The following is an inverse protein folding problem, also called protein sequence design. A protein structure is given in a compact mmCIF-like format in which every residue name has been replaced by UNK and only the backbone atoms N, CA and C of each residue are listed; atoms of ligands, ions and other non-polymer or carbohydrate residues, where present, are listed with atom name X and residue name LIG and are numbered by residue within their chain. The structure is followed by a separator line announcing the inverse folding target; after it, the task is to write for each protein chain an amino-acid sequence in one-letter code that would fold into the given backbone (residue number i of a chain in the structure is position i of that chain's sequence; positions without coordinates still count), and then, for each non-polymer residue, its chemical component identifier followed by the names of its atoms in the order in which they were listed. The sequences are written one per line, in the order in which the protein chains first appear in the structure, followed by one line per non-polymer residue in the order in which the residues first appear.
data_IF_741689608770
#
_entry.id   IF_741689608770
#
_cell.length_a   1.000
_cell.length_b   1.000
_cell.length_c   1.000
_cell.angle_alpha   90.00
_cell.angle_beta   90.00
_cell.angle_gamma   90.00
#
_symmetry.space_group_name_H-M   'P 1'
#
loop_
_entity.id
_entity.type
_entity.pdbx_description
1 polymer ?
#
# COMPACT_ATOMS: atom_id res chain seq x y z
N UNK A 1 -16.29 3.54 -11.63
CA UNK A 1 -16.52 3.57 -10.06
C UNK A 1 -16.13 2.99 -9.12
N UNK A 2 -15.87 3.99 -7.90
CA UNK A 2 -14.73 3.67 -6.67
C UNK A 2 -15.20 3.21 -5.77
N UNK A 3 -14.94 2.39 -5.00
CA UNK A 3 -15.88 2.27 -3.52
C UNK A 3 -14.61 3.19 -2.58
N UNK A 4 -14.85 4.32 -2.19
CA UNK A 4 -14.25 5.12 -1.29
C UNK A 4 -14.86 5.20 0.03
N UNK A 5 -13.89 4.89 0.96
CA UNK A 5 -14.39 4.91 2.47
C UNK A 5 -14.50 6.78 3.03
N UNK A 6 -13.26 7.08 2.64
CA UNK A 6 -13.06 8.59 3.11
C UNK A 6 -11.95 9.40 2.00
N UNK A 7 -12.11 10.61 1.66
CA UNK A 7 -10.58 11.55 1.36
C UNK A 7 -10.45 12.43 2.58
N UNK A 8 -9.20 11.82 3.04
CA UNK A 8 -8.57 13.19 4.14
C UNK A 8 -7.37 13.99 3.04
N UNK A 9 -7.92 15.30 3.06
CA UNK A 9 -7.42 15.91 2.18
C UNK A 9 -6.13 16.63 2.52
N UNK A 10 -6.06 16.25 3.64
CA UNK A 10 -4.54 16.58 4.20
C UNK A 10 -3.85 15.53 5.72
N UNK A 11 -3.27 15.05 5.55
CA UNK A 11 -2.42 13.45 6.11
C UNK A 11 -1.55 13.71 6.49
N UNK A 12 -0.86 13.08 7.92
CA UNK A 12 0.73 13.07 8.05
C UNK A 12 0.65 12.27 8.64
N UNK A 13 0.03 11.29 8.61
CA UNK A 13 0.16 9.61 9.45
C UNK A 13 0.28 8.53 8.31
N UNK A 14 -0.35 8.96 7.17
CA UNK A 14 -0.55 7.91 6.35
C UNK A 14 0.95 8.39 5.24
N UNK A 15 1.81 9.47 5.60
CA UNK A 15 3.19 9.69 4.86
C UNK A 15 3.59 8.38 4.50
N UNK A 16 4.60 8.21 3.24
CA UNK A 16 5.33 7.27 3.15
C UNK A 16 6.61 7.61 2.85
N UNK A 17 7.25 8.57 4.20
CA UNK A 17 7.96 9.44 4.29
C UNK A 17 8.13 10.35 3.28
N UNK A 18 8.05 10.75 2.59
CA UNK A 18 7.92 12.08 1.69
C UNK A 18 6.77 12.97 1.87
N UNK A 19 6.42 13.42 3.30
CA UNK A 19 5.54 14.37 3.81
C UNK A 19 4.14 14.27 3.05
N UNK A 20 3.56 15.28 3.82
CA UNK A 20 2.24 15.09 3.91
C UNK A 20 1.32 14.56 2.77
N UNK A 21 0.02 14.55 2.67
CA UNK A 21 -0.62 13.12 1.94
C UNK A 21 -1.83 13.84 1.62
N UNK A 22 -2.43 13.89 0.50
CA UNK A 22 -3.72 13.05 0.42
C UNK A 22 -4.01 12.17 0.54
N UNK A 23 -4.93 11.53 1.85
CA UNK A 23 -5.18 10.08 1.89
C UNK A 23 -6.59 9.90 1.35
N UNK A 24 -6.48 8.53 0.16
CA UNK A 24 -7.85 8.20 -0.02
C UNK A 24 -7.63 6.85 0.29
N UNK A 25 -8.60 6.39 1.19
CA UNK A 25 -9.57 5.20 1.70
C UNK A 25 -10.48 4.28 1.32
N UNK A 26 -9.73 3.38 0.27
CA UNK A 26 -10.66 2.94 -0.21
C UNK A 26 -11.78 1.76 0.76
N UNK A 27 -13.03 0.96 0.15
CA UNK A 27 -13.86 0.11 0.63
C UNK A 27 -13.17 -1.07 0.18
N UNK A 28 -13.92 -1.97 0.86
CA UNK A 28 -12.98 -3.64 0.97
C UNK A 28 -11.66 -3.45 0.68
N UNK A 29 -12.06 -4.89 1.22
CA UNK A 29 -10.46 -5.57 1.71
C UNK A 29 -10.52 -7.27 1.89
N UNK A 30 -10.31 -8.02 0.97
CA UNK A 30 -10.71 -9.47 1.62
C UNK A 30 -9.38 -9.79 2.68
N UNK A 31 -8.67 -9.38 2.85
CA UNK A 31 -7.18 -9.72 4.03
C UNK A 31 -8.40 -9.82 5.26
N UNK A 32 -9.37 -9.46 5.35
CA UNK A 32 -9.92 -9.26 7.02
C UNK A 32 -8.48 -9.56 8.10
N UNK A 33 -7.42 -8.68 7.97
CA UNK A 33 -6.36 -8.72 9.22
C UNK A 33 -6.58 -8.95 10.45
N UNK A 34 -6.67 -10.04 11.47
CA UNK A 34 -6.77 -9.79 12.76
C UNK A 34 -6.42 -8.47 13.66
N UNK A 35 -7.62 -7.28 13.95
CA UNK A 35 -7.09 -5.95 14.42
C UNK A 35 -6.62 -4.90 13.43
N UNK A 36 -6.91 -5.00 12.46
CA UNK A 36 -6.29 -4.27 11.27
C UNK A 36 -6.66 -2.42 12.26
N UNK A 37 -6.55 -1.65 11.52
CA UNK A 37 -6.95 -0.10 12.11
C UNK A 37 -8.17 0.40 10.81
N UNK A 38 -8.17 -0.22 9.95
CA UNK A 38 -9.08 0.36 9.28
C UNK A 38 -10.27 -1.06 9.27
N UNK A 39 -10.93 -1.51 10.02
CA UNK A 39 -11.71 -3.06 9.82
C UNK A 39 -13.03 -2.60 9.42
N UNK A 40 -13.37 -0.71 9.18
CA UNK A 40 -14.45 -0.41 9.07
C UNK A 40 -14.94 -0.38 7.10
N UNK A 41 -13.47 -0.27 7.10
CA UNK A 41 -13.06 -0.86 5.30
C UNK A 41 -13.22 -1.74 4.55
N UNK A 42 -13.53 -3.14 5.45
CA UNK A 42 -13.64 -4.41 5.21
C UNK A 42 -14.64 -4.80 4.10
N UNK A 43 -15.51 -4.28 4.36
CA UNK A 43 -17.14 -5.21 4.11
C UNK A 43 -17.27 -3.73 2.34
N UNK A 44 -17.74 -4.90 1.41
CA UNK A 44 -18.23 -3.61 0.32
C UNK A 44 -19.60 -2.60 1.19
N UNK A 45 -19.66 -1.29 1.06
CA UNK A 45 -20.47 -0.47 1.47
C UNK A 45 -20.86 0.10 -0.06
N UNK A 46 -22.46 -0.16 -0.33
CA UNK A 46 -22.90 0.32 -1.43
C UNK A 46 -23.34 1.90 -1.30
N UNK A 47 -23.63 2.41 -0.28
CA UNK A 47 -23.29 3.71 0.41
C UNK A 47 -22.30 4.79 -0.05
N UNK A 48 -21.11 4.02 -0.46
CA UNK A 48 -20.15 4.68 -0.04
C UNK A 48 -19.42 4.72 -1.75
N UNK A 49 -20.46 4.56 -3.02
CA UNK A 49 -20.53 4.40 -3.68
C UNK A 49 -19.61 6.06 -4.73
N UNK A 50 -18.35 5.97 -5.07
CA UNK A 50 -18.40 7.53 -5.91
C UNK A 50 -18.11 7.28 -7.35
N UNK A 51 -18.42 8.27 -8.06
CA UNK A 51 -18.44 8.39 -9.50
C UNK A 51 -16.49 8.52 -9.25
N UNK A 52 -15.89 8.29 -10.59
CA UNK A 52 -14.67 8.40 -10.14
C UNK A 52 -14.04 9.87 -10.66
N UNK A 53 -14.43 10.39 -11.77
CA UNK A 53 -14.51 11.61 -12.44
C UNK A 53 -14.70 12.33 -10.93
N UNK A 54 -15.59 12.74 -9.93
CA UNK A 54 -15.59 13.21 -8.81
C UNK A 54 -14.86 12.63 -7.81
N UNK A 55 -13.85 12.02 -7.57
CA UNK A 55 -13.53 10.80 -6.90
C UNK A 55 -12.37 12.07 -7.44
N UNK A 56 -11.70 12.11 -8.43
CA UNK A 56 -10.55 12.69 -9.18
C UNK A 56 -10.47 14.13 -9.15
N UNK A 57 -11.67 14.52 -9.01
CA UNK A 57 -11.97 16.12 -8.84
C UNK A 57 -12.19 16.53 -7.79
N UNK A 58 -12.14 15.88 -6.36
CA UNK A 58 -12.25 16.09 -5.04
C UNK A 58 -10.47 15.80 -5.08
N UNK A 59 -9.89 14.90 -5.18
CA UNK A 59 -8.50 14.54 -4.94
C UNK A 59 -7.24 15.73 -5.08
N UNK A 60 -7.90 15.90 -6.82
CA UNK A 60 -6.82 17.22 -7.50
C UNK A 60 -7.17 18.79 -6.76
N UNK A 61 -8.10 19.00 -6.13
CA UNK A 61 -9.04 20.06 -5.57
C UNK A 61 -7.91 19.94 -4.28
N UNK A 62 -8.11 18.89 -3.52
CA UNK A 62 -7.33 19.19 -1.97
C UNK A 62 -5.57 18.92 -2.47
N UNK A 63 -5.32 18.57 -3.28
CA UNK A 63 -3.73 18.78 -3.85
C UNK A 63 -3.25 19.95 -4.49
N UNK A 64 -4.34 20.70 -5.08
CA UNK A 64 -4.01 22.17 -5.42
C UNK A 64 -3.83 23.13 -4.49
N UNK A 65 -5.33 22.63 -3.75
CA UNK A 65 -5.53 23.76 -2.55
C UNK A 65 -4.34 24.10 -1.45
N UNK A 66 -3.74 22.17 -1.07
CA UNK A 66 -3.09 23.05 -0.26
C UNK A 66 -1.44 23.47 -0.66
N UNK A 67 -0.94 23.21 -2.23
CA UNK A 67 -0.10 24.03 -2.67
C UNK A 67 -0.03 25.76 -2.75
N UNK A 68 -1.26 26.01 -3.04
CA UNK A 68 -1.58 27.48 -2.69
C UNK A 68 -1.95 28.05 -1.20
N UNK A 69 -2.07 26.89 -0.28
CA UNK A 69 -2.02 27.18 1.09
C UNK A 69 -0.95 27.12 1.76
N UNK A 70 0.09 26.50 1.46
CA UNK A 70 1.13 25.93 1.91
C UNK A 70 2.21 26.01 1.18
N UNK A 71 2.35 26.56 0.02
CA UNK A 71 3.89 26.41 -0.48
C UNK A 71 4.18 24.76 -1.27
N UNK A 72 3.74 23.65 -1.00
CA UNK A 72 4.06 23.16 -1.37
C UNK A 72 2.93 21.84 -1.48
N UNK A 73 3.06 21.24 -2.35
CA UNK A 73 1.65 20.12 -2.98
C UNK A 73 2.65 18.75 -2.37
N UNK A 74 1.17 18.28 -1.09
CA UNK A 74 1.21 17.16 -0.83
C UNK A 74 1.34 15.98 -2.29
N UNK A 75 1.44 14.84 -1.25
CA UNK A 75 1.58 13.50 -2.40
C UNK A 75 0.17 12.64 -2.03
N UNK A 76 0.10 12.02 -2.76
CA UNK A 76 -1.17 10.81 -2.99
C UNK A 76 -0.35 9.59 -2.23
N UNK A 77 -1.66 9.10 -1.32
CA UNK A 77 -1.17 7.63 -0.31
C UNK A 77 -2.93 7.57 -0.47
N UNK A 78 -3.32 6.04 -1.60
CA UNK A 78 -4.27 5.22 -1.48
C UNK A 78 -3.94 4.10 -0.83
N UNK A 79 -4.91 3.65 -0.11
CA UNK A 79 -5.00 2.48 1.15
C UNK A 79 -6.47 2.52 1.67
N UNK A 80 -6.56 1.96 2.74
CA UNK A 80 -8.17 2.07 3.94
C UNK A 80 -8.26 0.55 3.74
N UNK A 81 -9.22 -0.25 2.65
CA UNK A 81 -9.04 -1.21 2.51
C UNK A 81 -8.18 -2.11 1.40
N UNK A 82 -8.35 -2.33 0.32
CA UNK A 82 -7.00 -2.74 -0.46
C UNK A 82 -7.31 -2.42 -2.14
N UNK A 83 -6.34 -0.88 -2.35
CA UNK A 83 -6.97 -0.80 -3.52
C UNK A 83 -6.82 -1.33 -4.75
N UNK A 84 -5.77 -2.49 -5.01
CA UNK A 84 -5.65 -3.09 -6.26
C UNK A 84 -6.13 -4.50 -6.08
N UNK A 85 -7.35 -4.76 -5.08
CA UNK A 85 -8.19 -5.63 -4.86
C UNK A 85 -8.65 -5.95 -6.39
N UNK A 86 -9.10 -7.03 -6.59
CA UNK A 86 -10.11 -6.70 -7.86
C UNK A 86 -11.24 -5.85 -8.39
N UNK A 87 -12.05 -5.64 -7.31
CA UNK A 87 -13.57 -5.03 -7.17
C UNK A 87 -12.47 -2.97 -7.68
N UNK A 88 -11.43 -3.07 -6.84
CA UNK A 88 -10.84 -1.78 -6.77
C UNK A 88 -9.81 -1.42 -8.06
N UNK A 89 -8.91 -2.50 -8.16
CA UNK A 89 -8.10 -1.99 -9.24
C UNK A 89 -8.37 -0.98 -10.10
N UNK A 90 -9.79 -0.74 -10.95
CA UNK A 90 -9.93 -0.56 -11.93
C UNK A 90 -9.79 1.10 -11.86
N UNK A 91 -10.40 1.24 -10.60
CA UNK A 91 -10.60 3.02 -10.36
C UNK A 91 -9.67 2.96 -9.58
N UNK A 92 -8.81 2.26 -9.26
CA UNK A 92 -7.77 2.73 -8.79
C UNK A 92 -6.41 2.99 -9.54
N UNK A 93 -6.42 2.84 -11.11
CA UNK A 93 -5.79 2.97 -11.73
C UNK A 93 -5.95 4.55 -12.54
N UNK A 94 -7.45 4.25 -12.96
CA UNK A 94 -8.14 5.29 -13.17
C UNK A 94 -7.67 6.77 -12.63
N UNK A 95 -8.04 6.82 -11.29
CA UNK A 95 -8.00 7.80 -10.06
C UNK A 95 -6.44 8.21 -10.39
N UNK A 96 -5.35 7.39 -10.23
CA UNK A 96 -3.53 7.47 -10.95
C UNK A 96 -3.49 8.46 -12.09
N UNK A 97 -4.16 7.57 -13.09
CA UNK A 97 -3.88 8.18 -14.39
C UNK A 97 -4.22 9.56 -14.74
N UNK A 98 -5.81 9.88 -14.31
CA UNK A 98 -6.31 11.44 -14.31
C UNK A 98 -5.84 12.57 -13.37
N UNK A 99 -5.41 12.00 -12.20
CA UNK A 99 -4.66 12.52 -11.15
C UNK A 99 -3.11 13.02 -11.26
N UNK A 100 -2.41 12.19 -12.15
CA UNK A 100 -1.02 12.43 -12.74
C UNK A 100 -1.47 13.41 -13.81
N UNK A 101 -2.17 13.52 -14.72
CA UNK A 101 -2.62 14.51 -15.92
C UNK A 101 -2.73 15.96 -15.55
N UNK A 102 -3.19 16.05 -14.53
CA UNK A 102 -3.63 17.48 -13.62
C UNK A 102 -2.88 17.56 -12.73
N UNK A 103 -1.74 16.99 -12.09
CA UNK A 103 -0.85 17.03 -11.01
C UNK A 103 0.38 16.11 -11.51
N UNK A 104 1.61 16.83 -12.31
CA UNK A 104 2.16 15.94 -12.82
C UNK A 104 3.11 14.80 -11.86
N UNK A 105 3.79 16.04 -11.13
CA UNK A 105 4.51 15.71 -9.95
C UNK A 105 4.45 15.25 -9.05
N UNK A 106 3.10 14.72 -8.40
CA UNK A 106 2.69 14.25 -7.61
C UNK A 106 3.38 13.17 -7.56
N UNK A 107 3.60 12.76 -5.76
CA UNK A 107 4.37 11.42 -5.54
C UNK A 107 3.18 10.33 -5.25
N UNK A 108 3.12 9.26 -5.46
CA UNK A 108 1.73 8.31 -5.53
C UNK A 108 2.28 7.48 -4.77
N UNK A 109 1.76 6.60 -3.71
CA UNK A 109 1.94 5.61 -3.27
C UNK A 109 0.51 4.45 -3.04
N UNK A 110 0.45 3.28 -3.06
CA UNK A 110 -0.60 2.33 -2.66
C UNK A 110 -0.48 1.34 -1.70
N UNK A 111 -1.10 1.00 -1.03
CA UNK A 111 -0.73 0.13 -0.07
C UNK A 111 -1.48 -0.90 0.10
N UNK A 112 -1.10 -1.82 0.29
CA UNK A 112 -1.84 -3.55 0.08
C UNK A 112 -1.21 -4.61 0.78
N UNK A 113 -2.47 -5.49 0.54
CA UNK A 113 -2.18 -6.64 1.79
C UNK A 113 -1.17 -8.03 0.99
N UNK A 114 -1.10 -7.69 -0.07
CA UNK A 114 -0.58 -8.30 -0.97
C UNK A 114 1.18 -8.55 -1.18
N UNK A 115 1.52 -9.62 -0.90
CA UNK A 115 3.16 -9.75 -1.29
C UNK A 115 3.42 -9.34 -2.76
N UNK A 116 4.53 -8.57 -2.83
CA UNK A 116 4.91 -8.16 -4.45
C UNK A 116 5.49 -9.72 -5.35
N UNK A 117 5.98 -10.56 -4.73
CA UNK A 117 6.75 -11.55 -4.98
C UNK A 117 5.49 -12.43 -5.69
N UNK A 118 3.92 -12.75 -4.72
CA UNK A 118 3.00 -13.50 -5.45
C UNK A 118 2.42 -12.79 -6.35
N UNK A 119 1.73 -11.61 -6.70
CA UNK A 119 1.19 -11.34 -7.21
C UNK A 119 1.97 -10.84 -8.79
N UNK A 120 3.11 -10.62 -8.12
CA UNK A 120 4.25 -10.20 -9.92
C UNK A 120 4.89 -11.80 -10.56
N UNK A 121 5.17 -12.47 -9.52
CA UNK A 121 4.96 -14.15 -10.70
C UNK A 121 3.98 -14.84 -10.84
N UNK A 122 2.96 -14.42 -10.58
CA UNK A 122 1.33 -15.36 -11.06
C UNK A 122 0.75 -14.37 -11.98
N UNK A 123 0.34 -14.74 -13.06
CA UNK A 123 -0.39 -14.95 -14.56
C UNK A 123 -1.44 -13.84 -13.95
N UNK A 124 -2.30 -14.44 -12.84
CA UNK A 124 -3.60 -14.17 -12.19
C UNK A 124 -3.51 -12.42 -12.06
N UNK A 125 -2.60 -11.85 -11.84
CA UNK A 125 -2.66 -10.65 -11.50
C UNK A 125 -2.08 -9.32 -12.68
N UNK A 126 -2.08 -9.77 -13.61
CA UNK A 126 -1.71 -9.08 -14.80
C UNK A 126 -1.92 -7.63 -14.68
N UNK A 127 -3.51 -7.28 -14.39
CA UNK A 127 -4.14 -6.17 -14.00
C UNK A 127 -3.00 -5.12 -13.35
N UNK A 128 -3.32 -5.54 -12.13
CA UNK A 128 -2.44 -5.53 -11.01
C UNK A 128 -1.19 -4.68 -11.01
N UNK A 129 -0.09 -5.96 -12.07
CA UNK A 129 1.39 -5.29 -12.39
C UNK A 129 1.22 -4.12 -13.21
N UNK A 130 0.18 -3.31 -13.59
CA UNK A 130 0.00 -2.33 -14.53
C UNK A 130 0.35 -1.24 -13.75
N UNK A 131 -0.01 -1.13 -12.20
CA UNK A 131 -0.03 -0.35 -11.41
C UNK A 131 1.51 0.28 -11.17
N UNK A 132 2.23 -0.79 -11.05
CA UNK A 132 3.84 -0.08 -10.82
C UNK A 132 4.28 0.51 -11.74
N UNK A 133 4.12 0.63 -12.69
CA UNK A 133 4.81 1.80 -13.45
C UNK A 133 4.13 3.13 -13.23
N UNK A 134 2.97 3.33 -13.10
CA UNK A 134 2.26 4.41 -12.03
C UNK A 134 2.23 5.07 -11.01
N UNK A 135 2.79 4.35 -10.25
CA UNK A 135 3.27 4.90 -9.07
C UNK A 135 4.58 4.67 -8.28
N UNK A 136 5.21 5.64 -7.38
CA UNK A 136 6.39 5.75 -7.11
C UNK A 136 6.87 4.80 -5.90
N UNK A 137 5.91 4.33 -4.93
CA UNK A 137 5.97 3.80 -4.13
C UNK A 137 4.93 2.85 -3.54
N UNK A 138 4.85 1.30 -3.56
CA UNK A 138 4.15 0.26 -3.37
C UNK A 138 4.75 0.11 -1.41
N UNK A 139 3.35 0.05 -0.61
CA UNK A 139 3.58 -0.54 1.03
C UNK A 139 3.05 -2.11 0.75
N UNK A 140 3.49 -3.03 0.76
CA UNK A 140 3.16 -4.08 0.85
C UNK A 140 2.87 -5.14 1.87
N UNK A 141 2.66 -5.89 1.92
CA UNK A 141 2.16 -7.22 3.27
C UNK A 141 1.61 -6.69 3.99
N UNK A 142 0.51 -7.61 4.33
CA UNK A 142 -0.16 -8.24 5.31
C UNK A 142 -0.07 -7.21 6.83
N UNK A 143 -1.05 -6.45 7.66
CA UNK A 143 -0.86 -6.23 8.66
C UNK A 143 -0.71 -7.58 9.46
N UNK A 144 0.03 -7.26 10.60
CA UNK A 144 0.72 -8.36 11.67
C UNK A 144 0.24 -7.84 12.57
N UNK A 145 -0.57 -8.32 13.54
CA UNK A 145 -0.50 -7.81 15.20
C UNK A 145 0.15 -7.75 16.10
N UNK A 146 1.17 -8.90 15.92
CA UNK A 146 2.34 -9.47 16.60
C UNK A 146 3.26 -8.63 16.42
N UNK A 147 3.29 -8.41 15.27
CA UNK A 147 4.37 -7.35 14.76
C UNK A 147 4.01 -5.68 14.76
N UNK A 148 3.34 -5.33 15.30
CA UNK A 148 2.87 -3.77 15.52
C UNK A 148 3.59 -3.36 16.21
N UNK A 149 4.25 -1.97 15.69
CA UNK A 149 4.98 -1.23 15.85
C UNK A 149 4.48 0.20 15.79
N UNK A 150 4.95 0.96 16.98
CA UNK A 150 4.41 2.20 17.15
C UNK A 150 5.24 3.58 16.37
N UNK A 151 6.67 3.18 15.79
CA UNK A 151 7.73 3.87 15.36
C UNK A 151 7.88 3.48 13.92
N UNK A 152 7.01 3.61 13.66
CA UNK A 152 6.89 3.05 11.35
C UNK A 152 5.42 3.73 10.89
N UNK A 153 5.89 4.38 9.99
CA UNK A 153 5.28 4.89 8.98
C UNK A 153 4.23 3.87 8.90
N UNK A 154 4.05 2.50 8.70
CA UNK A 154 3.50 1.30 8.72
C UNK A 154 3.18 0.67 9.82
N UNK A 155 1.98 -0.36 9.68
CA UNK A 155 1.28 -0.96 10.99
C UNK A 155 1.87 -2.17 11.34
N UNK A 156 2.74 -2.51 10.61
CA UNK A 156 3.77 -3.95 11.11
C UNK A 156 4.83 -3.85 10.48
N UNK A 157 5.72 -4.61 11.53
CA UNK A 157 7.63 -4.31 10.70
C UNK A 157 7.88 -5.74 9.73
N UNK A 158 6.56 -6.22 8.88
CA UNK A 158 6.55 -6.72 8.09
C UNK A 158 6.27 -6.19 6.78
N UNK A 159 6.05 -5.38 6.87
CA UNK A 159 4.99 -4.83 5.77
C UNK A 159 6.46 -3.67 5.02
N UNK A 160 6.27 -3.70 3.72
CA UNK A 160 7.63 -2.92 3.14
C UNK A 160 7.30 -2.06 2.43
N UNK A 161 8.20 -1.18 2.23
CA UNK A 161 8.35 0.43 1.18
C UNK A 161 9.16 0.06 -0.09
N UNK A 162 8.14 -0.22 -1.26
CA UNK A 162 8.98 -0.62 -2.17
C UNK A 162 9.00 0.62 -3.00
N UNK A 163 10.54 1.11 -3.18
CA UNK A 163 10.22 2.33 -4.68
C UNK A 163 10.11 1.25 -5.76
N UNK A 164 8.69 1.77 -6.97
CA UNK A 164 8.50 0.82 -7.80
C UNK A 164 9.44 1.28 -9.67
N UNK A 165 9.97 2.30 -9.36
CA UNK A 165 10.71 2.79 -10.33
C UNK A 165 12.12 1.68 -10.20
N UNK A 166 12.61 1.78 -9.13
CA UNK A 166 13.83 1.20 -8.80
C UNK A 166 13.65 -0.46 -9.45
N UNK A 167 12.68 -0.75 -8.73
CA UNK A 167 12.38 -2.06 -9.28
C UNK A 167 11.73 -2.07 -10.56
N UNK A 168 11.52 -1.79 -10.88
CA UNK A 168 11.31 -2.10 -12.82
C UNK A 168 12.37 -1.69 -12.81
N UNK A 169 13.40 -0.75 -12.98
CA UNK A 169 14.95 -0.55 -13.98
C UNK A 169 15.64 -1.63 -13.87
N UNK A 170 15.88 -2.02 -12.21
CA UNK A 170 17.18 -2.92 -12.10
C UNK A 170 16.79 -4.02 -12.78
N UNK A 171 15.55 -4.71 -12.48
CA UNK A 171 15.60 -5.95 -13.00
C UNK A 171 15.51 -7.07 -11.96
N UNK A 172 15.01 -6.51 -10.26
CA UNK A 172 15.60 -6.93 -9.17
C UNK A 172 15.03 -8.27 -9.28
N UNK A 173 15.90 -9.03 -9.33
CA UNK A 173 15.98 -10.50 -8.42
C UNK A 173 14.95 -10.20 -6.88
N UNK A 174 13.75 -10.42 -7.30
CA UNK A 174 13.20 -9.98 -5.85
C UNK A 174 13.48 -10.78 -4.17
N UNK A 175 14.35 -11.68 -4.77
CA UNK A 175 15.44 -11.33 -3.45
C UNK A 175 16.00 -11.07 -2.63
N UNK A 176 16.80 -10.84 -3.71
CA UNK A 176 18.16 -9.83 -2.78
C UNK A 176 17.79 -7.92 -2.89
N UNK A 177 16.87 -7.45 -3.47
CA UNK A 177 16.95 -6.07 -4.03
C UNK A 177 15.27 -5.80 -3.57
N UNK A 178 14.51 -6.66 -2.92
CA UNK A 178 13.93 -6.09 -1.93
C UNK A 178 14.44 -5.03 -1.03
N UNK A 179 15.30 -5.64 0.31
CA UNK A 179 15.98 -5.00 1.23
C UNK A 179 16.87 -4.08 0.62
N UNK A 180 17.65 -3.85 -0.50
CA UNK A 180 17.87 -2.66 -0.99
C UNK A 180 17.37 -1.54 -1.26
N UNK A 181 15.85 -1.76 -1.86
CA UNK A 181 14.56 -0.43 -2.22
C UNK A 181 14.40 -0.22 -0.70
N UNK A 182 14.42 -0.98 0.38
CA UNK A 182 14.06 -0.47 1.72
C UNK A 182 14.77 0.45 1.65
N UNK A 183 15.53 1.17 1.17
CA UNK A 183 16.40 2.74 1.25
C UNK A 183 15.07 3.64 1.90
N UNK A 184 14.64 4.02 2.84
CA UNK A 184 14.57 4.96 3.42
C UNK A 184 15.80 5.96 3.77
N UNK A 185 16.27 6.80 3.25
CA UNK A 185 17.03 7.78 3.85
C UNK A 185 17.30 8.37 5.26
N UNK A 186 15.91 8.16 5.44
CA UNK A 186 15.83 8.63 6.87
C UNK A 186 15.11 7.52 8.02
N UNK A 187 14.70 6.43 7.58
CA UNK A 187 14.36 5.41 8.71
C UNK A 187 15.86 5.05 9.94
N UNK A 188 15.99 5.58 10.70
CA UNK A 188 17.24 5.32 11.67
C UNK A 188 17.00 3.29 12.00
N UNK A 189 17.33 2.99 10.91
CA UNK A 189 17.53 1.33 11.56
C UNK A 189 17.99 0.81 13.12
N UNK A 190 18.58 1.92 13.69
CA UNK A 190 19.15 1.56 14.88
C UNK A 190 17.64 1.65 16.04
N UNK A 191 16.33 1.96 15.86
CA UNK A 191 15.62 2.10 16.51
C UNK A 191 14.48 0.67 16.25
N UNK A 192 15.22 -0.13 14.96
CA UNK A 192 14.95 -1.65 14.66
C UNK A 192 15.57 -2.65 16.36
N UNK A 193 16.77 -2.14 16.96
CA UNK A 193 17.62 -2.58 17.57
C UNK A 193 16.49 -2.59 19.17
N UNK A 194 15.70 -3.28 19.08
CA UNK A 194 15.22 -3.40 20.58
C UNK A 194 16.08 -4.12 21.39
N UNK A 195 16.57 -4.08 22.50
CA UNK A 195 17.27 -5.26 23.81
C UNK A 195 16.60 -6.50 23.72
N UNK A 196 14.75 -6.31 23.63
CA UNK A 196 14.19 -7.49 24.22
C UNK A 196 13.59 -8.41 22.73
N UNK A 197 14.48 -8.19 21.56
CA UNK A 197 14.29 -8.87 20.29
C UNK A 197 16.08 -9.46 20.19
N UNK A 198 16.01 -10.44 21.25
CA UNK A 198 17.40 -11.43 20.44
C UNK A 198 17.72 -12.00 19.19
N UNK A 199 16.60 -11.15 18.12
CA UNK A 199 17.02 -11.09 16.84
C UNK A 199 17.05 -10.17 15.90
N UNK A 200 17.90 -9.57 15.05
CA UNK A 200 17.59 -8.90 13.81
C UNK A 200 16.55 -8.88 13.51
N UNK A 201 15.58 -7.93 13.37
CA UNK A 201 14.21 -7.27 12.14
C UNK A 201 14.29 -7.96 10.87
N UNK A 202 15.69 -8.36 10.25
CA UNK A 202 15.40 -9.56 9.11
C UNK A 202 15.28 -11.22 9.39
N UNK A 203 15.93 -11.25 10.31
CA UNK A 203 16.13 -12.98 10.84
C UNK A 203 14.66 -12.83 11.10
N UNK A 204 13.82 -12.04 11.78
CA UNK A 204 12.36 -12.17 12.52
C UNK A 204 11.48 -11.65 11.30
N UNK A 205 12.32 -11.25 10.08
CA UNK A 205 10.97 -11.26 9.27
C UNK A 205 11.54 -12.34 8.19
N UNK A 206 12.65 -12.45 8.28
CA UNK A 206 12.99 -13.99 7.51
C UNK A 206 12.19 -15.42 8.12
N UNK A 207 12.89 -15.48 9.56
CA UNK A 207 11.31 -16.60 10.35
C UNK A 207 10.16 -16.63 9.74
N UNK A 208 9.75 -15.17 9.64
CA UNK A 208 8.07 -15.38 9.84
C UNK A 208 7.87 -15.47 8.59
N UNK A 209 8.05 -14.77 7.31
CA UNK A 209 8.14 -15.52 6.04
C UNK A 209 8.34 -17.00 5.84
N UNK A 210 9.21 -17.69 6.08
CA UNK A 210 9.29 -18.90 6.47
C UNK A 210 7.89 -19.16 6.91
N UNK A 211 8.01 -19.22 8.44
CA UNK A 211 6.79 -19.63 8.87
C UNK A 211 5.10 -19.38 8.20
N UNK A 212 4.94 -18.31 8.07
CA UNK A 212 3.79 -18.10 8.03
C UNK A 212 3.31 -18.17 6.40
N UNK A 213 4.38 -18.42 5.20
CA UNK A 213 4.50 -18.12 3.84
C UNK A 213 3.61 -19.91 3.50
N UNK A 214 4.14 -20.69 4.34
CA UNK A 214 2.99 -22.26 4.29
C UNK A 214 2.16 -22.54 4.54
N UNK A 215 1.27 -21.50 5.51
CA UNK A 215 0.61 -21.27 6.19
C UNK A 215 -0.52 -20.63 5.41
N UNK A 216 0.33 -19.51 4.70
CA UNK A 216 -0.98 -18.81 3.68
C UNK A 216 -0.90 -19.11 2.45
N UNK A 217 -0.22 -19.67 1.59
CA UNK A 217 -0.03 -20.20 0.68
C UNK A 217 -1.11 -21.44 0.48
N UNK A 218 -1.65 -21.95 2.10
CA UNK A 218 -2.50 -23.40 2.03
C UNK A 218 -3.68 -22.80 2.10
N UNK A 219 -3.94 -21.19 3.17
CA UNK A 219 -5.27 -20.94 3.04
C UNK A 219 -5.72 -20.15 2.02
N UNK A 220 -5.22 -19.95 0.89
CA UNK A 220 -5.43 -19.35 -0.18
C UNK A 220 -5.88 -20.09 -1.14
N UNK A 221 -4.91 -21.12 -1.50
CA UNK A 221 -5.11 -22.23 -2.53
C UNK A 221 -6.42 -22.83 -2.04
N UNK A 222 -6.66 -23.18 -0.40
CA UNK A 222 -7.93 -23.59 -0.71
C UNK A 222 -9.25 -22.85 -0.80
N UNK A 223 -8.98 -21.82 -0.83
CA UNK A 223 -9.78 -20.52 -0.91
C UNK A 223 -10.53 -20.52 -2.39
N UNK A 224 -9.26 -20.87 -2.90
CA UNK A 224 -9.63 -20.61 -4.44
C UNK A 224 -10.31 -21.55 -5.31
N UNK A 225 -10.05 -23.26 -4.20
CA UNK A 225 -10.68 -24.36 -4.52
C UNK A 225 -11.65 -24.61 -4.19
N UNK A 226 -12.43 -23.72 -3.18
CA UNK A 226 -13.70 -23.74 -2.48
C UNK A 226 -14.50 -22.84 -3.75
N UNK A 227 -14.49 -21.77 -4.59
CA UNK A 227 -14.41 -20.78 -5.45
C UNK A 227 -14.58 -21.22 -7.06
N UNK A 228 -14.29 -22.64 -7.23
CA UNK A 228 -14.10 -23.81 -8.65
C UNK A 228 -15.11 -24.64 -8.53
#
# INVERSE_FOLDING_TARGET
MAYIHQINKFDIDNDFGQGPVVSVFFNFCSFHCPQCWNQDTWDRKEDLYWDNDEAVRVIVDALQTQLIKRGMTPNLSLLGGDPIVTENIDSTIYIIDQVRKQVPDVKIAVWTGFDIEYWYKTDKFEKQKTILPRINYLIDGRFVYQLKTKNQMFGSINQRVINTQQFITQNLDIKENILASLAYPNVNLSVLEKPEYHTTPLELMQKYIQSDYRSYTRSILADVKAST
#
